data_IF_898230519601
#
_entry.id   IF_898230519601
#
_cell.length_a   1.000
_cell.length_b   1.000
_cell.length_c   1.000
_cell.angle_alpha   90.00
_cell.angle_beta   90.00
_cell.angle_gamma   90.00
#
_symmetry.space_group_name_H-M   'P 1'
#
loop_
_entity.id
_entity.type
_entity.pdbx_description
1 polymer ?
#
# COMPACT_ATOMS: atom_id res chain seq x y z
N UNK A 1 -34.48 42.06 -21.27
CA UNK A 1 -33.15 41.96 -21.72
C UNK A 1 -32.64 40.93 -19.94
N UNK A 2 -33.02 39.98 -19.89
CA UNK A 2 -32.52 39.11 -19.03
C UNK A 2 -31.36 38.50 -19.26
N UNK A 3 -30.14 38.51 -18.05
CA UNK A 3 -28.67 38.12 -18.24
C UNK A 3 -29.15 36.76 -17.40
N UNK A 4 -28.55 35.70 -18.36
CA UNK A 4 -28.59 34.25 -17.23
C UNK A 4 -26.73 34.51 -16.49
N UNK A 5 -26.89 34.28 -15.67
CA UNK A 5 -25.62 33.76 -14.84
C UNK A 5 -25.19 32.48 -15.45
N UNK A 6 -24.11 31.99 -16.51
CA UNK A 6 -23.41 30.86 -16.68
C UNK A 6 -22.91 30.46 -15.49
N UNK A 7 -23.76 29.61 -14.79
CA UNK A 7 -22.73 28.92 -14.01
C UNK A 7 -21.32 28.37 -14.43
N UNK A 8 -20.30 29.01 -14.01
CA UNK A 8 -18.40 28.50 -14.01
C UNK A 8 -18.52 27.28 -13.19
N UNK A 9 -19.30 25.80 -14.44
CA UNK A 9 -18.85 24.39 -14.26
C UNK A 9 -17.51 24.62 -14.08
N UNK A 10 -16.99 24.82 -13.35
CA UNK A 10 -15.20 24.20 -13.20
C UNK A 10 -14.93 23.10 -13.65
N UNK A 11 -14.41 22.52 -14.79
CA UNK A 11 -14.28 21.72 -15.48
C UNK A 11 -13.15 20.32 -14.20
N UNK A 12 -13.52 19.64 -13.34
CA UNK A 12 -12.30 18.35 -12.58
C UNK A 12 -11.58 17.90 -13.28
N UNK A 13 -10.78 18.76 -13.32
CA UNK A 13 -9.12 17.87 -14.05
C UNK A 13 -9.24 17.03 -13.55
N UNK A 14 -9.77 15.64 -13.81
CA UNK A 14 -9.06 14.31 -13.49
C UNK A 14 -7.81 13.93 -13.59
N UNK A 15 -7.09 13.75 -12.22
CA UNK A 15 -5.88 13.24 -12.04
C UNK A 15 -5.21 12.45 -12.83
N UNK A 16 -3.76 12.28 -12.84
CA UNK A 16 -3.29 11.12 -13.48
C UNK A 16 -3.71 9.64 -12.55
N UNK A 17 -3.31 10.01 -11.59
CA UNK A 17 -3.97 8.65 -10.81
C UNK A 17 -5.04 8.15 -11.14
N UNK A 18 -5.89 8.98 -10.73
CA UNK A 18 -7.95 8.67 -11.28
C UNK A 18 -7.98 7.99 -12.11
N UNK A 19 -7.50 8.92 -13.31
CA UNK A 19 -7.90 8.19 -14.60
C UNK A 19 -7.02 7.27 -15.21
N UNK A 20 -6.14 6.96 -14.37
CA UNK A 20 -5.60 5.42 -14.69
C UNK A 20 -6.33 3.96 -14.17
N UNK A 21 -6.86 4.44 -13.02
CA UNK A 21 -7.73 3.40 -12.38
C UNK A 21 -9.04 3.51 -13.08
N UNK A 22 -9.90 4.17 -13.74
CA UNK A 22 -10.60 4.26 -15.00
C UNK A 22 -10.50 3.43 -15.76
N UNK A 23 -9.00 3.15 -16.37
CA UNK A 23 -8.51 2.52 -17.52
C UNK A 23 -8.67 0.97 -17.52
N UNK A 24 -8.55 0.45 -16.03
CA UNK A 24 -8.90 -0.82 -15.57
C UNK A 24 -9.59 -2.00 -16.74
N UNK A 25 -9.35 -3.50 -17.23
CA UNK A 25 -8.15 -3.86 -16.84
C UNK A 25 -6.99 -2.88 -17.69
N UNK A 26 -6.98 -2.32 -18.76
CA UNK A 26 -5.64 -1.64 -19.71
C UNK A 26 -4.91 -1.14 -18.63
N UNK A 27 -3.86 -1.72 -17.72
CA UNK A 27 -2.56 -1.18 -17.19
C UNK A 27 -1.55 -0.96 -17.89
N UNK A 28 -1.13 0.46 -18.09
CA UNK A 28 0.10 0.71 -18.37
C UNK A 28 0.92 1.84 -17.17
N UNK A 29 2.08 1.49 -17.02
CA UNK A 29 3.20 1.78 -15.89
C UNK A 29 3.27 3.02 -16.03
N UNK A 30 2.88 3.67 -14.76
CA UNK A 30 2.68 5.61 -14.49
C UNK A 30 4.35 5.84 -14.26
N UNK A 31 4.84 7.23 -14.91
CA UNK A 31 5.96 7.81 -14.30
C UNK A 31 6.32 7.80 -12.69
N UNK A 32 7.04 7.40 -12.35
CA UNK A 32 6.85 7.35 -10.72
C UNK A 32 8.79 8.16 -10.37
N UNK A 33 8.37 9.33 -9.44
CA UNK A 33 9.42 9.36 -8.27
C UNK A 33 10.38 8.43 -7.94
N UNK A 34 11.61 8.26 -8.65
CA UNK A 34 12.34 7.05 -7.51
C UNK A 34 12.72 7.99 -6.24
N UNK A 35 12.73 6.49 -5.01
CA UNK A 35 12.95 7.04 -3.62
C UNK A 35 14.07 7.04 -3.52
N UNK A 36 14.48 8.26 -2.41
CA UNK A 36 15.81 8.71 -2.30
C UNK A 36 15.87 8.49 -0.68
N UNK A 37 17.14 7.98 -0.08
CA UNK A 37 17.73 7.70 0.89
C UNK A 37 16.43 7.42 2.06
N UNK A 38 15.80 7.81 3.24
CA UNK A 38 14.23 7.99 3.91
C UNK A 38 13.60 8.25 3.82
N UNK A 39 13.01 8.51 2.63
CA UNK A 39 11.46 9.68 2.22
C UNK A 39 10.36 8.40 2.00
N UNK A 40 9.15 8.80 2.93
CA UNK A 40 8.07 8.22 2.75
C UNK A 40 7.21 8.52 2.30
N UNK A 41 6.23 7.98 2.00
CA UNK A 41 4.78 8.60 0.85
C UNK A 41 3.75 9.19 2.15
N UNK A 42 3.92 10.67 2.12
CA UNK A 42 3.27 11.04 3.08
C UNK A 42 1.81 11.45 2.58
N UNK A 43 0.60 11.18 3.68
CA UNK A 43 -0.59 11.07 3.57
C UNK A 43 -1.15 12.14 3.58
N UNK A 44 -2.56 12.44 3.18
CA UNK A 44 -3.62 13.65 3.95
C UNK A 44 -3.70 13.64 5.47
N UNK A 45 -3.81 14.63 5.96
CA UNK A 45 -3.56 14.15 7.79
C UNK A 45 -5.02 13.88 8.29
N UNK A 46 -6.31 13.59 7.04
CA UNK A 46 -7.41 12.93 7.68
C UNK A 46 -7.33 11.13 7.78
N UNK A 47 -6.06 10.99 7.08
CA UNK A 47 -5.28 9.49 7.47
C UNK A 47 -4.59 9.12 9.01
N UNK A 48 -4.47 10.24 9.51
CA UNK A 48 -3.85 9.68 10.95
C UNK A 48 -4.80 8.79 11.47
N UNK A 49 -3.65 7.76 12.37
CA UNK A 49 -4.58 7.19 13.46
C UNK A 49 -4.57 5.52 12.54
N UNK A 50 -5.48 5.11 13.73
CA UNK A 50 -5.77 3.78 13.41
C UNK A 50 -7.03 3.36 12.69
N UNK A 51 -6.90 2.02 11.70
CA UNK A 51 -8.44 1.91 11.21
C UNK A 51 -8.39 0.68 10.27
N UNK A 52 -9.73 -0.36 11.80
CA UNK A 52 -10.47 -1.41 11.03
C UNK A 52 -10.42 -1.72 9.16
N UNK A 53 -9.89 -2.21 8.44
CA UNK A 53 -9.83 -2.13 6.92
C UNK A 53 -10.90 -3.22 6.60
N UNK A 54 -11.39 -3.46 5.59
CA UNK A 54 -12.22 -4.06 4.78
C UNK A 54 -11.95 -4.38 3.34
N UNK A 55 -10.98 -5.22 2.71
CA UNK A 55 -10.11 -5.34 1.53
C UNK A 55 -10.79 -6.09 1.07
N UNK A 56 -11.28 -6.31 -0.32
CA UNK A 56 -12.36 -7.47 -0.92
C UNK A 56 -11.65 -7.34 -2.31
N UNK A 57 -10.94 -8.66 -2.77
CA UNK A 57 -10.84 -8.72 -4.07
C UNK A 57 -11.86 -8.64 -5.11
N UNK A 58 -11.94 -7.51 -5.88
CA UNK A 58 -13.38 -7.28 -6.93
C UNK A 58 -13.12 -7.89 -7.72
N UNK A 59 -11.56 -8.29 -8.39
CA UNK A 59 -11.45 -8.35 -10.06
C UNK A 59 -9.97 -8.80 -10.06
N UNK A 60 -9.68 -9.63 -10.69
CA UNK A 60 -8.37 -9.93 -11.14
C UNK A 60 -8.35 -10.62 -12.74
N UNK A 61 -7.17 -10.33 -12.80
CA UNK A 61 -6.97 -10.59 -14.74
C UNK A 61 -5.32 -11.13 -14.71
N UNK A 62 -5.00 -11.55 -15.73
CA UNK A 62 -3.82 -12.34 -16.06
C UNK A 62 -3.93 -11.94 -17.89
N UNK A 63 -3.13 -10.87 -18.21
CA UNK A 63 -3.21 -10.10 -19.45
C UNK A 63 -3.04 -11.67 -20.56
N UNK A 64 -1.75 -12.07 -20.22
CA UNK A 64 -1.17 -13.25 -21.14
C UNK A 64 -2.07 -14.37 -20.83
N UNK A 65 -3.14 -15.16 -20.22
CA UNK A 65 -3.74 -16.18 -20.52
C UNK A 65 -2.31 -17.02 -19.42
N UNK A 66 -2.58 -17.92 -20.11
CA UNK A 66 -1.64 -18.89 -19.86
C UNK A 66 -0.28 -18.84 -20.82
N UNK A 67 0.05 -18.31 -21.35
CA UNK A 67 1.10 -17.67 -22.18
C UNK A 67 2.09 -17.48 -20.98
N UNK A 68 1.96 -16.50 -19.76
CA UNK A 68 2.55 -16.29 -18.75
C UNK A 68 2.22 -16.57 -17.73
N UNK A 69 2.16 -17.70 -17.12
CA UNK A 69 2.06 -17.61 -15.41
C UNK A 69 2.36 -17.16 -14.57
N UNK A 70 1.74 -16.25 -13.28
CA UNK A 70 2.82 -16.47 -12.21
C UNK A 70 2.32 -16.95 -10.87
N UNK A 71 2.84 -17.56 -10.16
CA UNK A 71 2.95 -18.97 -9.50
C UNK A 71 1.65 -18.02 -8.21
N UNK A 72 1.55 -16.70 -8.32
CA UNK A 72 0.43 -16.65 -7.45
C UNK A 72 -1.09 -16.10 -7.66
N UNK A 73 -1.02 -16.19 -9.15
CA UNK A 73 -2.62 -15.79 -9.78
C UNK A 73 -3.40 -16.52 -9.71
N UNK A 74 -3.52 -18.21 -9.72
CA UNK A 74 -4.72 -18.96 -9.49
C UNK A 74 -5.06 -19.18 -8.24
N UNK A 75 -3.95 -18.97 -7.15
CA UNK A 75 -4.28 -18.85 -5.83
C UNK A 75 -4.85 -18.04 -5.42
N UNK A 76 -4.78 -16.67 -5.97
CA UNK A 76 -5.31 -15.85 -5.24
C UNK A 76 -7.04 -15.97 -5.43
N UNK A 77 -7.70 -16.25 -6.42
CA UNK A 77 -8.76 -16.84 -7.10
C UNK A 77 -9.93 -17.04 -5.60
N UNK A 78 -9.30 -17.80 -4.91
CA UNK A 78 -9.82 -18.16 -3.58
C UNK A 78 -10.47 -17.25 -2.87
N UNK A 79 -9.59 -16.10 -3.03
CA UNK A 79 -9.86 -14.71 -2.04
C UNK A 79 -10.67 -13.54 -3.10
N UNK A 80 -11.31 -13.76 -4.21
CA UNK A 80 -12.40 -13.04 -5.01
C UNK A 80 -13.22 -13.06 -4.18
N UNK A 81 -14.03 -11.94 -4.30
CA UNK A 81 -15.38 -11.59 -3.68
C UNK A 81 -15.13 -11.57 -2.05
N UNK A 82 -14.23 -11.71 -1.40
CA UNK A 82 -14.22 -12.53 0.21
C UNK A 82 -13.32 -11.42 0.73
N UNK A 83 -14.37 -10.51 1.68
CA UNK A 83 -13.64 -9.74 2.52
C UNK A 83 -12.54 -10.10 3.10
N UNK A 84 -11.43 -9.61 3.25
CA UNK A 84 -10.54 -9.81 4.47
C UNK A 84 -10.14 -8.78 5.32
N UNK A 85 -10.49 -9.08 6.44
CA UNK A 85 -10.52 -7.66 7.79
C UNK A 85 -8.92 -7.60 8.40
N UNK A 86 -8.16 -6.47 8.47
CA UNK A 86 -7.59 -6.55 9.55
C UNK A 86 -7.02 -5.03 9.61
N UNK A 87 -6.33 -4.38 11.16
CA UNK A 87 -6.37 -3.46 11.06
C UNK A 87 -4.66 -2.41 10.73
N UNK A 88 -4.97 -1.56 10.39
CA UNK A 88 -3.58 -0.76 9.73
C UNK A 88 -3.58 0.53 10.62
N UNK A 89 -2.72 1.37 10.95
CA UNK A 89 -1.98 2.54 11.52
C UNK A 89 -1.27 3.44 10.71
N UNK A 90 -1.72 4.86 10.16
CA UNK A 90 -0.78 5.88 9.49
C UNK A 90 -0.23 6.99 10.99
N UNK A 91 0.78 7.04 11.40
CA UNK A 91 2.03 7.74 12.59
C UNK A 91 1.89 9.29 11.82
N UNK A 92 1.77 9.92 12.68
CA UNK A 92 2.93 11.15 12.92
C UNK A 92 3.88 11.11 12.69
N UNK A 93 4.63 11.53 12.14
CA UNK A 93 6.39 11.29 11.85
C UNK A 93 6.90 13.59 11.73
N UNK A 94 8.33 13.33 12.76
CA UNK A 94 8.68 15.16 12.08
C UNK A 94 9.24 15.06 10.37
N UNK A 95 8.87 15.86 10.25
CA UNK A 95 8.99 15.77 8.14
C UNK A 95 10.54 15.75 8.27
N UNK A 96 11.80 16.46 9.15
CA UNK A 96 12.71 16.84 8.77
C UNK A 96 13.68 14.75 8.89
N UNK A 97 12.66 14.36 9.57
CA UNK A 97 13.13 12.62 9.92
C UNK A 97 13.32 12.13 8.28
N UNK A 98 12.06 12.72 7.05
CA UNK A 98 11.97 11.75 5.78
C UNK A 98 13.28 12.16 5.39
N UNK A 99 14.00 13.68 5.70
CA UNK A 99 14.96 14.10 4.66
C UNK A 99 16.39 13.90 5.38
N UNK A 100 16.77 13.06 6.28
CA UNK A 100 18.10 13.33 6.66
C UNK A 100 17.99 11.46 7.29
N UNK A 101 19.45 11.33 7.27
CA UNK A 101 20.37 10.21 6.97
C UNK A 101 20.04 8.93 8.65
N UNK A 102 20.15 7.71 8.34
CA UNK A 102 19.20 7.41 9.40
C UNK A 102 20.05 7.17 11.24
N UNK A 103 21.24 7.46 11.32
CA UNK A 103 21.98 7.44 12.53
C UNK A 103 21.37 8.30 13.76
N UNK A 104 20.08 8.59 13.88
CA UNK A 104 19.55 9.49 14.97
C UNK A 104 18.36 8.53 15.42
N UNK A 105 18.89 7.92 16.44
CA UNK A 105 18.16 7.06 17.10
C UNK A 105 16.71 7.84 17.83
N UNK A 106 15.38 7.13 17.38
CA UNK A 106 13.93 7.78 17.76
C UNK A 106 13.80 8.24 19.31
N UNK A 107 14.08 10.18 19.39
CA UNK A 107 13.91 10.47 20.38
C UNK A 107 12.46 10.83 20.99
N UNK A 108 11.80 10.31 22.26
CA UNK A 108 10.29 10.49 22.58
C UNK A 108 10.23 11.89 23.02
N UNK A 109 9.45 12.37 22.52
CA UNK A 109 9.22 13.73 21.90
C UNK A 109 8.90 14.46 23.03
N UNK A 110 9.77 15.78 24.02
CA UNK A 110 8.84 16.78 24.39
C UNK A 110 8.30 17.60 24.12
N UNK A 111 6.83 17.82 24.52
CA UNK A 111 5.73 18.94 24.09
C UNK A 111 6.74 20.34 23.77
N UNK A 112 6.49 21.04 23.34
CA UNK A 112 6.66 22.34 22.93
C UNK A 112 7.04 22.51 21.99
N UNK A 113 7.63 22.51 21.20
CA UNK A 113 8.56 22.91 19.34
C UNK A 113 7.77 22.14 18.41
N UNK A 114 7.64 23.41 17.80
CA UNK A 114 6.48 23.47 16.58
C UNK A 114 7.03 22.91 15.59
N UNK A 115 7.16 21.61 15.14
CA UNK A 115 7.83 21.33 14.04
C UNK A 115 6.74 20.85 13.29
N UNK A 116 7.13 21.31 12.03
CA UNK A 116 6.18 20.39 10.51
C UNK A 116 5.89 18.97 10.82
N UNK A 117 4.53 18.45 11.06
CA UNK A 117 4.55 17.11 10.97
C UNK A 117 4.44 16.08 9.93
N UNK A 118 4.36 14.89 9.74
CA UNK A 118 3.86 14.67 8.48
C UNK A 118 2.81 13.32 8.67
N UNK A 119 2.28 12.69 8.36
CA UNK A 119 1.38 10.79 8.26
C UNK A 119 2.23 10.47 7.55
N UNK A 120 2.51 9.01 7.73
CA UNK A 120 3.13 8.68 7.08
C UNK A 120 2.54 7.00 7.13
N UNK A 121 2.29 6.03 6.44
CA UNK A 121 1.98 4.32 6.71
C UNK A 121 2.93 3.90 7.71
N UNK A 122 2.74 3.33 8.51
CA UNK A 122 3.33 2.15 9.51
C UNK A 122 3.75 1.03 8.45
N UNK A 123 4.57 0.80 8.03
CA UNK A 123 4.84 -0.08 7.03
C UNK A 123 4.92 -1.32 7.26
N UNK A 124 5.66 -1.31 9.08
CA UNK A 124 6.00 -2.89 9.65
C UNK A 124 4.50 -3.56 9.97
N UNK A 125 3.85 -2.46 11.16
CA UNK A 125 2.74 -2.79 11.39
C UNK A 125 1.44 -3.31 10.34
N UNK A 126 1.28 -2.50 9.13
CA UNK A 126 0.52 -3.00 8.13
C UNK A 126 1.12 -3.85 7.46
N UNK A 127 2.16 -4.08 6.97
CA UNK A 127 2.42 -4.87 6.46
C UNK A 127 2.19 -6.68 7.19
N UNK A 128 2.73 -6.76 8.44
CA UNK A 128 2.12 -7.54 9.10
C UNK A 128 1.00 -8.03 9.69
N UNK A 129 0.13 -6.99 9.71
CA UNK A 129 -1.32 -7.40 9.49
C UNK A 129 -1.90 -7.77 8.90
N UNK A 130 -1.97 -7.07 7.62
CA UNK A 130 -2.24 -7.73 6.07
C UNK A 130 -1.86 -8.97 5.80
N UNK A 131 -0.54 -9.49 6.00
CA UNK A 131 0.12 -10.61 5.70
C UNK A 131 -0.34 -11.78 6.85
N UNK A 132 -0.83 -11.64 7.88
CA UNK A 132 -1.32 -12.57 8.80
C UNK A 132 -2.82 -12.82 8.09
N UNK A 133 -3.73 -11.43 8.27
CA UNK A 133 -4.95 -11.76 7.68
C UNK A 133 -4.96 -12.99 6.16
N UNK A 134 -4.16 -12.34 5.81
CA UNK A 134 -3.86 -13.29 4.52
C UNK A 134 -3.71 -15.00 4.42
N UNK A 135 -2.65 -15.13 5.87
CA UNK A 135 -2.40 -16.80 6.02
C UNK A 135 -2.98 -17.32 7.03
N UNK A 136 -4.06 -16.58 7.68
CA UNK A 136 -4.82 -16.88 8.98
C UNK A 136 -6.59 -17.27 8.44
N UNK A 137 -6.33 -17.04 7.24
CA UNK A 137 -7.83 -16.62 6.67
C UNK A 137 -8.68 -15.84 7.83
N UNK A 138 -8.45 -14.81 8.31
CA UNK A 138 -9.29 -14.47 9.40
C UNK A 138 -9.27 -15.08 10.39
N UNK A 139 -8.89 -16.42 11.19
CA UNK A 139 -8.93 -16.80 11.84
C UNK A 139 -8.34 -16.43 13.40
N UNK A 140 -8.78 -16.58 14.49
CA UNK A 140 -8.29 -15.97 15.64
C UNK A 140 -6.69 -16.67 16.02
N UNK A 141 -6.20 -15.94 16.75
CA UNK A 141 -4.94 -15.91 17.47
C UNK A 141 -5.03 -17.78 18.29
N UNK A 142 -5.93 -18.22 18.63
CA UNK A 142 -5.80 -19.15 19.68
C UNK A 142 -6.05 -20.35 18.32
N UNK A 143 -5.73 -20.08 17.30
CA UNK A 143 -5.87 -21.58 16.28
C UNK A 143 -4.16 -21.97 15.75
N UNK A 144 -3.28 -21.49 16.09
CA UNK A 144 -1.88 -21.56 16.16
C UNK A 144 -1.49 -23.34 16.21
N UNK A 145 -1.83 -23.19 14.33
CA UNK A 145 -0.74 -24.72 14.21
C UNK A 145 -0.04 -24.02 12.75
N UNK A 146 0.80 -23.09 13.21
CA UNK A 146 1.12 -22.13 12.06
C UNK A 146 2.77 -21.98 11.99
N UNK A 147 3.30 -22.46 10.91
CA UNK A 147 5.05 -22.22 10.16
C UNK A 147 5.11 -20.64 10.90
N UNK A 148 6.50 -20.64 10.82
CA UNK A 148 7.35 -18.59 11.33
C UNK A 148 6.62 -17.80 10.41
N UNK A 149 6.19 -16.81 10.89
CA UNK A 149 5.63 -15.93 10.30
C UNK A 149 6.18 -14.59 10.92
N UNK A 150 7.02 -13.62 10.56
CA UNK A 150 7.79 -12.61 11.18
C UNK A 150 7.78 -11.37 10.14
N UNK A 151 7.40 -10.10 10.29
CA UNK A 151 7.83 -8.87 9.58
C UNK A 151 8.81 -8.06 10.01
N UNK A 152 9.81 -7.59 9.71
CA UNK A 152 10.92 -6.73 10.10
C UNK A 152 11.06 -5.66 9.07
N UNK A 153 11.04 -4.52 9.65
CA UNK A 153 11.81 -3.34 8.82
C UNK A 153 12.77 -3.38 9.09
N UNK A 154 13.46 -2.32 8.14
CA UNK A 154 15.03 -2.27 8.07
C UNK A 154 15.26 -1.15 8.93
N UNK A 155 16.50 -1.04 10.27
CA UNK A 155 16.47 0.57 10.71
C UNK A 155 16.85 1.51 10.15
N UNK A 156 17.96 1.10 8.64
CA UNK A 156 18.25 2.17 8.01
C UNK A 156 17.67 2.34 6.73
N UNK A 157 16.84 1.72 6.54
CA UNK A 157 15.43 2.16 5.32
C UNK A 157 14.27 1.57 5.93
N UNK A 158 13.34 3.04 5.64
CA UNK A 158 12.14 2.66 6.25
C UNK A 158 11.37 2.03 5.15
N UNK A 159 11.88 2.19 3.79
CA UNK A 159 11.26 1.73 2.50
C UNK A 159 11.33 0.39 2.27
N UNK A 160 12.13 -0.80 3.26
CA UNK A 160 12.84 -1.76 3.08
C UNK A 160 12.44 -2.53 4.34
N UNK A 161 11.83 -4.31 3.88
CA UNK A 161 10.73 -4.50 4.60
C UNK A 161 11.21 -6.66 4.25
N UNK A 162 11.52 -6.96 5.53
CA UNK A 162 11.46 -8.92 5.47
C UNK A 162 10.82 -9.42 6.05
N UNK A 163 10.26 -10.09 5.46
CA UNK A 163 8.93 -11.36 5.22
C UNK A 163 9.25 -12.52 5.68
N UNK A 164 9.31 -13.30 7.15
CA UNK A 164 9.91 -14.78 7.09
C UNK A 164 8.36 -15.31 7.10
N UNK A 165 8.42 -16.61 6.22
CA UNK A 165 7.13 -17.13 6.12
C UNK A 165 7.87 -19.10 6.22
N UNK A 166 7.13 -19.89 6.47
CA UNK A 166 7.29 -21.53 6.39
C UNK A 166 8.26 -21.83 7.52
N UNK A 167 8.61 -22.90 7.52
CA UNK A 167 8.50 -23.78 8.76
C UNK A 167 10.68 -23.44 9.21
N UNK A 168 10.73 -23.07 10.61
CA UNK A 168 11.68 -22.46 10.96
C UNK A 168 13.16 -22.67 10.44
N UNK A 169 13.27 -24.17 10.05
CA UNK A 169 14.14 -25.09 8.94
C UNK A 169 14.36 -24.65 7.82
N UNK A 170 13.62 -23.81 7.45
CA UNK A 170 13.83 -23.33 5.61
C UNK A 170 13.85 -21.74 6.03
N UNK A 171 14.93 -21.45 4.50
CA UNK A 171 15.36 -19.91 4.67
C UNK A 171 14.30 -18.64 3.88
N UNK A 172 13.32 -19.20 4.05
CA UNK A 172 12.08 -18.50 3.10
C UNK A 172 11.69 -17.37 3.69
N UNK A 173 12.13 -16.03 2.94
CA UNK A 173 12.02 -14.99 2.91
C UNK A 173 11.27 -13.99 1.68
N UNK A 174 10.61 -13.00 2.05
CA UNK A 174 10.24 -11.96 1.04
C UNK A 174 11.15 -10.91 1.44
N UNK A 175 11.96 -9.94 0.86
CA UNK A 175 12.77 -8.97 0.71
C UNK A 175 12.00 -8.15 -0.45
N UNK A 176 11.10 -6.80 0.53
CA UNK A 176 10.42 -5.56 -0.72
C UNK A 176 11.01 -4.59 -0.13
N UNK A 177 11.09 -3.71 -0.84
CA UNK A 177 11.95 -2.46 -1.55
C UNK A 177 10.94 -1.77 -2.22
N UNK A 178 10.58 -0.39 -1.48
CA UNK A 178 10.06 0.75 -2.33
C UNK A 178 10.96 1.76 -3.07
N UNK A 179 11.08 1.46 -4.21
CA UNK A 179 11.94 2.14 -5.47
C UNK A 179 11.48 3.25 -5.89
N UNK A 180 10.12 3.44 -6.13
CA UNK A 180 9.43 4.20 -6.97
C UNK A 180 7.65 5.02 -6.03
N UNK A 181 7.54 6.36 -6.32
CA UNK A 181 6.20 6.47 -5.53
C UNK A 181 5.64 7.99 -6.91
N UNK A 182 4.51 8.07 -6.50
CA UNK A 182 3.52 9.12 -6.70
C UNK A 182 2.73 9.52 -6.12
N UNK A 183 2.41 10.57 -5.79
CA UNK A 183 0.86 11.14 -5.16
C UNK A 183 -0.11 12.14 -5.78
N UNK A 184 -0.70 12.16 -5.72
CA UNK A 184 -1.95 13.69 -6.14
C UNK A 184 -2.86 13.63 -5.43
N UNK A 185 -2.94 15.07 -4.67
CA UNK A 185 -4.35 15.19 -4.23
C UNK A 185 -5.44 16.31 -5.61
N UNK A 186 -7.00 15.27 -5.50
CA UNK A 186 -7.48 15.14 -6.22
C UNK A 186 -8.92 16.40 -6.34
N UNK A 187 -8.81 16.74 -4.49
CA UNK A 187 -9.32 17.48 -3.70
C UNK A 187 -9.27 17.33 -2.03
N UNK A 188 -9.50 18.36 -1.27
CA UNK A 188 -9.70 17.83 -0.02
C UNK A 188 -9.52 16.96 1.04
N UNK A 189 -10.62 16.33 0.12
CA UNK A 189 -11.11 14.64 0.21
C UNK A 189 -10.60 13.45 -0.18
N UNK A 190 -9.94 13.33 -1.69
CA UNK A 190 -9.86 12.62 -2.11
C UNK A 190 -8.18 12.49 -2.52
N UNK A 191 -7.49 11.79 -2.52
CA UNK A 191 -5.84 11.58 -2.68
C UNK A 191 -5.71 10.39 -3.29
N UNK A 192 -4.54 10.53 -4.44
CA UNK A 192 -3.99 9.48 -4.94
C UNK A 192 -2.87 8.95 -4.42
N UNK A 193 -2.24 7.84 -4.81
CA UNK A 193 -0.82 7.38 -4.17
C UNK A 193 -0.78 6.22 -5.23
N UNK A 194 0.86 6.30 -5.46
CA UNK A 194 0.87 4.90 -6.65
C UNK A 194 2.72 4.37 -5.45
N UNK A 195 2.96 3.53 -5.17
CA UNK A 195 4.01 3.24 -4.60
C UNK A 195 4.43 1.37 -5.58
N UNK A 196 5.78 1.72 -6.00
CA UNK A 196 5.80 0.60 -6.74
C UNK A 196 7.58 -0.18 -5.89
N UNK A 197 7.46 -1.51 -5.86
CA UNK A 197 8.30 -1.81 -5.24
C UNK A 197 9.01 -3.35 -6.01
N UNK A 198 10.27 -3.56 -5.71
CA UNK A 198 10.87 -4.62 -5.93
C UNK A 198 10.78 -5.71 -4.94
N UNK A 199 10.74 -6.50 -5.44
CA UNK A 199 10.48 -7.95 -4.33
C UNK A 199 11.47 -8.86 -4.67
N UNK A 200 12.09 -9.51 -3.61
CA UNK A 200 12.77 -10.90 -4.14
C UNK A 200 12.29 -11.98 -3.25
N UNK A 201 12.11 -13.07 -3.97
CA UNK A 201 11.62 -13.92 -2.46
C UNK A 201 12.65 -15.08 -2.87
N UNK A 202 13.36 -15.22 -1.49
CA UNK A 202 13.95 -16.80 -1.51
C UNK A 202 13.16 -18.13 -0.91
N UNK A 203 13.51 -18.72 -1.73
CA UNK A 203 12.73 -20.08 -0.74
C UNK A 203 13.67 -21.41 -1.50
N UNK A 204 13.19 -22.35 -1.07
CA UNK A 204 14.24 -23.82 -1.49
C UNK A 204 14.22 -24.53 -2.52
N UNK A 205 12.94 -23.36 -3.70
CA UNK A 205 13.11 -23.69 -4.85
C UNK A 205 14.14 -23.05 -5.67
N UNK A 206 14.44 -21.97 -5.04
CA UNK A 206 15.09 -20.65 -5.95
C UNK A 206 14.74 -19.22 -5.33
N UNK A 207 15.37 -18.33 -6.02
CA UNK A 207 15.38 -16.84 -6.01
C UNK A 207 14.23 -16.61 -6.80
N UNK A 208 13.09 -15.91 -6.89
CA UNK A 208 12.25 -15.12 -7.71
C UNK A 208 12.23 -13.67 -7.72
N UNK A 209 12.31 -13.16 -8.65
CA UNK A 209 12.05 -11.38 -8.37
C UNK A 209 11.10 -10.92 -9.34
N UNK A 210 10.65 -10.20 -8.66
CA UNK A 210 9.43 -9.42 -9.93
C UNK A 210 9.38 -8.00 -9.11
N UNK A 211 8.47 -7.08 -9.82
CA UNK A 211 8.02 -6.06 -9.57
C UNK A 211 6.48 -5.60 -8.71
N UNK A 212 6.25 -5.05 -8.13
CA UNK A 212 4.94 -4.61 -7.73
C UNK A 212 4.39 -3.38 -7.76
N UNK A 213 3.64 -2.64 -8.28
CA UNK A 213 3.12 -1.31 -8.27
C UNK A 213 1.75 -1.29 -7.28
N UNK A 214 1.32 -0.79 -6.67
CA UNK A 214 -0.14 -0.55 -5.80
C UNK A 214 -0.26 1.30 -6.25
N UNK A 215 -1.40 0.99 -6.90
CA UNK A 215 -2.04 2.39 -6.92
C UNK A 215 -3.22 2.96 -6.39
N UNK A 216 -3.54 3.42 -5.41
CA UNK A 216 -5.09 3.59 -4.48
C UNK A 216 -5.25 5.26 -4.43
N UNK A 217 -6.68 5.12 -4.71
CA UNK A 217 -7.31 6.16 -4.65
C UNK A 217 -8.09 6.18 -3.51
N UNK A 218 -7.88 6.99 -2.56
CA UNK A 218 -8.88 7.44 -0.98
C UNK A 218 -9.52 7.82 -1.09
N UNK A 219 -10.73 8.09 -0.50
CA UNK A 219 -11.92 9.43 -0.63
C UNK A 219 -12.01 9.53 0.71
N UNK A 220 -12.08 10.31 1.57
CA UNK A 220 -12.56 10.73 3.01
C UNK A 220 -14.23 10.54 2.78
N UNK A 221 -15.16 9.98 3.50
CA UNK A 221 -16.63 9.97 3.64
C UNK A 221 -16.80 10.28 4.76
N UNK A 222 -17.83 11.75 4.98
CA UNK A 222 -17.59 12.30 6.41
C UNK A 222 -17.29 13.56 6.71
N UNK A 223 -16.97 13.76 7.68
CA UNK A 223 -16.42 14.87 8.65
C UNK A 223 -14.77 14.19 9.20
N UNK A 224 -13.66 14.77 8.97
CA UNK A 224 -12.59 14.63 9.25
C UNK A 224 -12.47 14.13 10.46
N UNK A 225 -11.85 12.89 11.17
CA UNK A 225 -12.10 12.64 12.19
C UNK A 225 -12.65 11.47 12.74
N UNK A 226 -14.28 11.55 12.35
CA UNK A 226 -14.98 10.78 12.11
C UNK A 226 -15.53 10.27 11.09
N UNK A 227 -15.24 10.23 9.93
CA UNK A 227 -15.62 9.96 8.77
C UNK A 227 -14.61 8.31 8.98
N UNK A 228 -15.35 7.53 7.46
CA UNK A 228 -14.65 6.26 7.12
C UNK A 228 -13.90 6.63 5.86
N UNK A 229 -12.53 5.91 5.21
CA UNK A 229 -11.86 6.12 3.81
C UNK A 229 -12.41 4.80 3.37
N UNK A 230 -12.93 5.37 2.30
CA UNK A 230 -13.27 4.64 1.25
C UNK A 230 -11.97 4.60 0.24
N UNK A 231 -11.48 3.07 -0.80
CA UNK A 231 -10.29 2.81 -1.57
C UNK A 231 -10.73 2.20 -2.53
N UNK A 232 -10.52 2.53 -4.02
CA UNK A 232 -10.13 1.83 -5.04
C UNK A 232 -8.78 1.57 -5.26
N UNK A 233 -8.13 0.47 -5.22
CA UNK A 233 -6.81 -0.01 -5.02
C UNK A 233 -6.53 -1.26 -6.52
N UNK A 234 -5.73 -0.68 -7.12
CA UNK A 234 -5.08 -1.83 -8.23
C UNK A 234 -3.40 -2.18 -7.82
N UNK A 235 -3.38 -3.58 -8.02
CA UNK A 235 -2.03 -3.80 -7.35
C UNK A 235 -1.94 -4.80 -8.61
N UNK A 236 -0.79 -4.11 -9.67
CA UNK A 236 0.00 -4.87 -10.66
C UNK A 236 1.88 -5.49 -10.90
N UNK A 237 1.23 -6.68 -11.17
CA UNK A 237 2.83 -7.40 -10.48
C UNK A 237 3.65 -7.42 -12.36
N UNK A 238 5.02 -7.24 -12.46
CA UNK A 238 5.58 -7.03 -13.51
C UNK A 238 6.62 -8.01 -13.32
N UNK A 239 7.40 -8.77 -14.64
CA UNK A 239 8.63 -9.23 -14.32
C UNK A 239 9.84 -8.83 -14.04
N UNK A 240 10.49 -9.48 -13.35
CA UNK A 240 12.02 -8.79 -13.58
C UNK A 240 13.00 -9.03 -14.77
N UNK A 241 14.13 -8.37 -14.70
CA UNK A 241 14.47 -8.81 -16.16
C UNK A 241 15.82 -10.26 -16.07
N UNK A 242 15.31 -10.94 -15.01
CA UNK A 242 15.93 -12.14 -15.16
C UNK A 242 15.05 -13.22 -15.46
N UNK A 243 13.53 -12.90 -15.33
CA UNK A 243 12.63 -14.02 -15.77
C UNK A 243 12.65 -14.33 -17.25
N UNK A 244 12.80 -15.50 -17.47
CA UNK A 244 12.24 -15.72 -18.84
C UNK A 244 11.73 -15.13 -19.71
N UNK A 245 10.35 -14.91 -19.42
CA UNK A 245 9.37 -14.12 -20.04
C UNK A 245 9.38 -12.77 -20.24
N UNK A 246 9.99 -11.96 -19.29
CA UNK A 246 10.46 -10.52 -19.15
C UNK A 246 10.25 -9.80 -20.59
N UNK A 247 10.89 -10.31 -21.71
CA UNK A 247 10.82 -9.62 -23.16
C UNK A 247 9.72 -9.96 -23.61
N UNK A 248 9.24 -11.27 -23.34
CA UNK A 248 7.80 -11.04 -23.86
C UNK A 248 6.53 -10.45 -23.12
N UNK A 249 6.75 -10.14 -22.25
CA UNK A 249 5.80 -9.37 -21.39
C UNK A 249 5.70 -7.95 -21.42
N UNK A 250 7.37 -7.60 -21.94
CA UNK A 250 7.09 -6.02 -23.11
C UNK A 250 6.98 -4.81 -21.91
N UNK A 251 7.27 -5.12 -20.76
CA UNK A 251 6.95 -4.29 -19.46
C UNK A 251 5.51 -3.92 -19.28
N UNK A 252 4.56 -5.06 -19.84
CA UNK A 252 3.33 -5.15 -19.13
C UNK A 252 3.24 -5.61 -18.27
N UNK A 253 2.26 -5.82 -17.20
CA UNK A 253 1.78 -6.66 -15.93
C UNK A 253 1.70 -7.90 -16.42
N UNK A 254 2.00 -8.56 -15.83
CA UNK A 254 1.56 -10.11 -16.18
C UNK A 254 0.40 -10.68 -15.18
N UNK A 255 0.12 -9.97 -14.12
CA UNK A 255 -1.26 -10.10 -13.04
C UNK A 255 -1.51 -8.81 -12.07
N UNK A 256 -2.84 -8.44 -12.40
CA UNK A 256 -3.76 -7.46 -12.14
C UNK A 256 -4.46 -7.95 -10.82
N UNK A 257 -4.98 -7.28 -9.88
CA UNK A 257 -5.82 -7.53 -9.23
C UNK A 257 -6.72 -5.88 -8.75
N UNK A 258 -7.74 -5.99 -8.57
CA UNK A 258 -8.27 -4.69 -8.30
C UNK A 258 -8.96 -5.52 -6.75
N UNK A 259 -8.89 -4.34 -5.75
CA UNK A 259 -9.42 -4.07 -4.68
C UNK A 259 -10.50 -2.80 -4.09
N UNK A 260 -11.58 -3.44 -3.36
CA UNK A 260 -12.23 -2.16 -2.74
C UNK A 260 -11.62 -2.60 -1.01
N UNK A 261 -11.31 -1.03 -0.89
CA UNK A 261 -10.55 -1.11 0.86
C UNK A 261 -11.78 -0.41 0.78
N UNK A 262 -12.31 -0.61 2.40
CA UNK A 262 -13.35 0.80 3.40
C UNK A 262 -12.92 0.52 4.88
N UNK A 263 -12.40 1.61 5.13
CA UNK A 263 -11.63 2.11 6.63
C UNK A 263 -12.83 2.76 7.81
N UNK A 264 -12.33 2.19 8.64
CA UNK A 264 -13.89 2.85 9.66
C UNK A 264 -12.51 2.81 10.65
N UNK A 265 -12.50 4.13 11.39
CA UNK A 265 -11.16 5.04 12.51
C UNK A 265 -12.03 3.77 13.30
N UNK A 266 -10.97 3.68 14.62
CA UNK A 266 -10.90 2.63 15.65
C UNK A 266 -10.86 4.09 16.57
N UNK A 267 -12.21 3.98 17.04
CA UNK A 267 -12.71 4.82 18.36
C UNK A 267 -12.08 4.44 19.77
N UNK A 268 -11.37 5.79 20.55
CA UNK A 268 -10.49 5.37 21.98
C UNK A 268 -9.23 4.97 22.07
N UNK A 269 -8.89 4.68 20.44
CA UNK A 269 -7.16 4.61 20.46
C UNK A 269 -6.69 5.63 20.17
N UNK A 270 -6.44 6.76 20.80
CA UNK A 270 -5.43 7.61 20.56
C UNK A 270 -4.44 7.39 19.98
N UNK A 271 -4.98 7.67 18.19
CA UNK A 271 -3.17 7.93 17.74
C UNK A 271 -2.58 9.17 18.08
N UNK A 272 -3.31 9.98 18.65
CA UNK A 272 -2.33 11.57 18.67
C UNK A 272 -3.07 11.59 20.52
N UNK A 273 -1.81 11.40 21.02
CA UNK A 273 -0.98 11.17 22.54
C UNK A 273 -1.36 12.58 22.61
N UNK A 274 -2.91 13.67 22.93
CA UNK A 274 -2.52 14.61 23.43
C UNK A 274 -4.00 14.80 24.94
N UNK A 275 -3.04 13.93 25.43
CA UNK A 275 -3.62 14.61 27.09
C UNK A 275 -3.78 15.36 27.22
N UNK A 276 -5.47 15.91 27.56
CA UNK A 276 -5.89 17.60 28.02
C UNK A 276 -4.41 17.62 29.13
#
# INVERSE_FOLDING_TARGET
MFLLPLLWCGDAVAGEISARLATFPRWEKLPVTAVSGNEDLIYPDWMGGFWDVTSTLVDMVAPFGDAIATPGFEANRRYLNQPLNFRVRFIEVERDYLTKNPNTFVRIIKSGENRPLAIVADRTYNSRNITWAYFSGGQSEEQKTTPRFEVKGDPKNPNRQIAYFGEPSQENRLISTVTGRATEMLGPDEFGSVEVSQQVFTRQSGIYLNEVETTTLYRLVGDKGRGKIEADQVTAIYLSPQDPDYFAAGGSPVAIYRYRLEMTPVEGVDGLGVNS
#
